data_IF_598909084683
#
_entry.id   IF_598909084683
#
_cell.length_a   1.000
_cell.length_b   1.000
_cell.length_c   1.000
_cell.angle_alpha   90.00
_cell.angle_beta   90.00
_cell.angle_gamma   90.00
#
_symmetry.space_group_name_H-M   'P 1'
#
loop_
_entity.id
_entity.type
_entity.pdbx_description
1 polymer ?
#
# COMPACT_ATOMS: atom_id res chain seq x y z
N UNK A 1 -0.44 31.96 -34.92
CA UNK A 1 -0.18 30.30 -34.44
C UNK A 1 0.79 30.01 -34.21
N UNK A 2 1.27 29.67 -32.83
CA UNK A 2 2.46 29.41 -31.97
C UNK A 2 2.10 28.38 -31.21
N UNK A 3 2.28 26.92 -31.84
CA UNK A 3 1.72 26.12 -30.68
C UNK A 3 2.71 25.48 -29.87
N UNK A 4 2.60 25.43 -28.66
CA UNK A 4 3.42 24.48 -27.52
C UNK A 4 4.48 24.95 -26.89
N UNK A 5 4.45 26.06 -25.60
CA UNK A 5 5.16 26.15 -24.73
C UNK A 5 5.06 24.70 -23.30
N UNK A 6 5.99 23.37 -23.50
CA UNK A 6 6.36 22.68 -22.70
C UNK A 6 5.37 22.44 -21.53
N UNK A 7 4.61 20.90 -21.39
CA UNK A 7 4.74 20.11 -20.55
C UNK A 7 6.06 19.58 -20.32
N UNK A 8 6.41 20.46 -18.77
CA UNK A 8 7.42 19.51 -17.95
C UNK A 8 6.66 18.50 -17.29
N UNK A 9 6.63 17.47 -17.54
CA UNK A 9 6.56 16.45 -17.28
C UNK A 9 7.44 15.61 -16.27
N UNK A 10 7.38 16.36 -14.87
CA UNK A 10 8.54 15.57 -14.12
C UNK A 10 8.13 13.99 -14.05
N UNK A 11 8.72 13.61 -14.98
CA UNK A 11 8.95 12.14 -14.99
C UNK A 11 9.68 11.76 -13.77
N UNK A 12 9.36 11.65 -12.44
CA UNK A 12 10.34 11.17 -11.33
C UNK A 12 11.49 9.61 -11.47
N UNK A 13 12.82 10.03 -11.76
CA UNK A 13 13.51 9.56 -11.97
C UNK A 13 13.98 9.01 -11.12
N UNK A 14 13.54 7.29 -10.74
CA UNK A 14 13.95 6.47 -9.20
C UNK A 14 13.28 5.11 -9.42
N UNK A 15 14.11 4.70 -8.54
CA UNK A 15 14.20 2.79 -8.63
C UNK A 15 12.47 2.40 -8.30
N UNK A 16 11.81 3.24 -7.74
CA UNK A 16 10.33 3.27 -7.07
C UNK A 16 8.97 3.74 -8.81
N UNK A 17 9.64 4.47 -9.61
CA UNK A 17 8.89 3.98 -11.41
C UNK A 17 9.36 3.51 -11.58
N UNK A 18 10.43 2.60 -12.18
CA UNK A 18 10.39 1.49 -12.71
C UNK A 18 8.98 0.31 -11.83
N UNK A 19 9.66 0.32 -10.77
CA UNK A 19 8.57 -0.62 -10.21
C UNK A 19 7.60 -0.38 -10.07
N UNK A 20 6.58 0.37 -10.27
CA UNK A 20 5.78 0.66 -10.40
C UNK A 20 4.35 0.20 -12.03
N UNK A 21 5.77 0.49 -12.96
CA UNK A 21 5.90 0.66 -13.88
C UNK A 21 5.61 -1.16 -14.20
N UNK A 22 6.24 -1.93 -13.76
CA UNK A 22 6.54 -3.08 -13.27
C UNK A 22 5.61 -4.29 -13.28
N UNK A 23 4.90 -3.44 -11.99
CA UNK A 23 3.68 -3.83 -11.62
C UNK A 23 2.55 -3.65 -12.67
N UNK A 24 2.70 -2.44 -13.11
CA UNK A 24 1.50 -2.62 -14.03
C UNK A 24 1.17 -2.95 -15.20
N UNK A 25 2.67 -3.44 -15.96
CA UNK A 25 2.54 -4.54 -17.22
C UNK A 25 2.70 -5.65 -16.77
N UNK A 26 2.85 -6.15 -15.66
CA UNK A 26 2.69 -7.76 -14.49
C UNK A 26 1.41 -7.99 -14.39
N UNK A 27 1.07 -6.97 -13.90
CA UNK A 27 -0.38 -7.37 -13.33
C UNK A 27 -1.66 -6.67 -13.87
N UNK A 28 -1.77 -5.92 -14.72
CA UNK A 28 -2.47 -5.07 -15.31
C UNK A 28 -3.10 -3.78 -14.28
N UNK A 29 -2.37 -3.34 -13.45
CA UNK A 29 -2.64 -2.53 -12.57
C UNK A 29 -2.82 -1.41 -13.42
N UNK A 30 -3.56 -0.15 -12.72
CA UNK A 30 -3.28 1.19 -12.64
C UNK A 30 -3.18 2.16 -11.56
N UNK A 31 -1.48 1.47 -11.00
CA UNK A 31 -1.47 2.17 -9.96
C UNK A 31 -0.66 3.63 -10.92
N UNK A 32 -0.44 4.62 -10.32
CA UNK A 32 -0.12 6.16 -10.70
C UNK A 32 0.72 6.66 -9.66
N UNK A 33 2.10 7.28 -10.39
CA UNK A 33 3.17 7.92 -9.54
C UNK A 33 2.86 8.98 -9.00
N UNK A 34 1.42 9.90 -9.31
CA UNK A 34 0.92 10.94 -8.12
C UNK A 34 0.41 10.87 -7.19
N UNK A 35 0.08 10.02 -6.66
CA UNK A 35 -0.45 8.73 -5.40
C UNK A 35 0.44 8.47 -4.48
N UNK A 36 1.63 8.60 -5.21
CA UNK A 36 2.70 8.07 -3.77
C UNK A 36 2.42 8.87 -3.04
N UNK A 37 2.60 8.62 -1.68
CA UNK A 37 2.59 9.32 -0.21
C UNK A 37 1.22 9.90 -0.27
N UNK A 38 0.02 9.67 -0.71
CA UNK A 38 -1.01 10.13 -0.79
C UNK A 38 -2.00 9.12 -0.26
N UNK A 39 -2.96 9.28 1.24
CA UNK A 39 -3.60 9.12 1.94
C UNK A 39 -4.84 9.07 1.58
N UNK A 40 -5.22 7.81 0.21
CA UNK A 40 -6.97 8.19 -0.45
C UNK A 40 -7.77 6.55 0.02
N UNK A 41 -7.93 6.27 1.21
CA UNK A 41 -8.92 5.18 1.30
C UNK A 41 -10.09 5.67 0.97
N UNK A 42 -10.68 4.84 0.17
CA UNK A 42 -12.26 5.21 -0.79
C UNK A 42 -13.02 3.95 -0.49
N UNK A 43 -13.15 2.87 0.74
CA UNK A 43 -14.13 2.21 1.07
C UNK A 43 -14.98 2.88 2.04
N UNK A 44 -16.07 3.34 1.90
CA UNK A 44 -17.16 4.11 3.14
C UNK A 44 -17.19 3.16 3.84
N UNK A 45 -17.65 1.89 3.11
CA UNK A 45 -17.84 0.74 4.07
C UNK A 45 -17.27 -0.25 5.05
N UNK A 46 -15.91 0.73 5.38
CA UNK A 46 -14.60 0.03 5.55
C UNK A 46 -15.03 0.49 7.53
N UNK A 47 -15.44 -0.59 8.20
CA UNK A 47 -14.95 -0.33 9.64
C UNK A 47 -13.97 0.93 10.00
N UNK A 48 -14.25 1.40 10.87
CA UNK A 48 -13.80 2.49 11.67
C UNK A 48 -11.80 2.19 11.81
N UNK A 49 -12.27 0.98 12.86
CA UNK A 49 -10.61 -0.27 13.07
C UNK A 49 -9.67 -0.12 11.87
N UNK A 50 -10.43 -0.54 10.68
CA UNK A 50 -9.90 -0.86 9.75
C UNK A 50 -8.86 0.48 9.17
N UNK A 51 -9.67 1.56 8.74
CA UNK A 51 -9.21 2.86 8.54
C UNK A 51 -8.25 3.71 9.55
N UNK A 52 -8.41 3.48 10.90
CA UNK A 52 -7.34 3.70 11.38
C UNK A 52 -6.11 3.61 11.40
N UNK A 53 -6.17 1.75 11.62
CA UNK A 53 -5.26 1.26 11.86
C UNK A 53 -4.23 1.35 10.10
N UNK A 54 -5.19 1.17 8.81
CA UNK A 54 -4.40 1.53 7.78
C UNK A 54 -3.96 3.09 7.76
N UNK A 55 -4.24 3.70 8.11
CA UNK A 55 -3.70 5.31 8.70
C UNK A 55 -2.37 5.44 9.56
N UNK A 56 -2.17 4.62 10.02
CA UNK A 56 -1.32 4.43 11.31
C UNK A 56 -0.23 3.36 10.38
N UNK A 57 -0.27 2.83 10.20
CA UNK A 57 0.66 2.15 8.91
C UNK A 57 1.09 2.94 7.79
N UNK A 58 0.21 3.50 6.97
CA UNK A 58 0.77 4.72 6.06
C UNK A 58 1.42 6.06 6.81
N UNK A 59 1.24 6.38 7.24
CA UNK A 59 1.63 7.22 8.69
C UNK A 59 3.37 7.04 8.89
N UNK A 60 3.43 5.88 9.47
CA UNK A 60 4.56 5.20 9.93
C UNK A 60 6.02 5.06 9.36
N UNK A 61 5.32 4.28 7.97
CA UNK A 61 5.85 4.05 7.15
C UNK A 61 6.35 5.82 5.94
N UNK A 62 5.52 6.62 6.02
CA UNK A 62 5.84 7.68 5.22
C UNK A 62 6.88 8.77 6.26
N UNK A 63 6.78 8.64 7.30
CA UNK A 63 7.57 9.28 8.32
C UNK A 63 8.98 8.92 8.48
N UNK A 64 9.01 7.62 7.80
CA UNK A 64 10.46 6.61 7.55
C UNK A 64 10.90 6.76 6.01
N UNK A 65 10.39 7.81 5.83
CA UNK A 65 10.51 8.33 3.98
C UNK A 65 10.26 7.19 3.07
N UNK A 66 9.61 5.99 3.30
CA UNK A 66 8.97 4.71 2.27
C UNK A 66 8.19 5.87 1.45
N UNK A 67 8.22 4.97 -0.12
CA UNK A 67 6.97 5.27 -1.01
C UNK A 67 6.09 4.21 -1.00
N UNK A 68 4.37 4.88 -0.53
CA UNK A 68 3.81 4.00 -0.35
C UNK A 68 2.67 4.62 -0.88
N UNK A 69 1.84 3.33 -1.79
CA UNK A 69 0.12 3.47 -2.16
C UNK A 69 -0.90 2.87 -1.47
N UNK A 70 -1.82 3.66 -1.12
CA UNK A 70 -3.04 2.55 -0.22
C UNK A 70 -4.12 2.60 -1.12
N UNK A 71 -4.95 1.68 -0.94
CA UNK A 71 -6.10 0.87 -2.05
C UNK A 71 -5.96 0.91 -3.47
N UNK A 72 -4.60 0.08 -3.92
CA UNK A 72 -4.41 -0.29 -5.17
C UNK A 72 -4.68 -1.06 -5.77
N UNK A 73 -4.90 -1.65 -6.86
CA UNK A 73 -5.63 -2.62 -7.61
C UNK A 73 -3.68 -3.26 -8.51
N UNK A 74 -4.13 -4.87 -8.01
CA UNK A 74 -3.07 -5.69 -8.49
C UNK A 74 -3.47 -6.81 -8.59
N UNK A 75 -3.45 -7.51 -9.78
CA UNK A 75 -3.94 -8.71 -9.78
C UNK A 75 -5.27 -9.46 -9.85
N UNK A 76 -5.91 -8.28 -10.26
CA UNK A 76 -7.72 -9.01 -9.97
C UNK A 76 -7.93 -8.54 -8.25
N UNK A 77 -6.39 -8.19 -7.75
CA UNK A 77 -7.06 -7.71 -6.04
C UNK A 77 -6.86 -6.24 -5.92
N UNK A 78 -7.56 -6.15 -4.40
CA UNK A 78 -6.67 -5.35 -4.45
C UNK A 78 -6.06 -5.36 -2.83
N UNK A 79 -5.42 -3.99 -2.60
CA UNK A 79 -4.35 -4.46 -1.60
C UNK A 79 -4.59 -3.25 -0.53
N UNK A 80 -4.24 -3.22 0.76
CA UNK A 80 -4.32 -2.20 1.54
C UNK A 80 -3.73 -1.06 1.64
N UNK A 81 -2.23 -1.54 1.56
CA UNK A 81 -0.84 -1.02 1.47
C UNK A 81 0.13 -1.23 1.04
N UNK A 82 0.81 -0.76 0.13
CA UNK A 82 2.10 -0.81 -0.70
C UNK A 82 2.93 -0.44 -0.47
N UNK A 83 4.06 -0.65 0.26
CA UNK A 83 5.77 -0.18 0.14
C UNK A 83 6.17 -0.05 -0.96
N UNK A 84 6.26 1.01 -1.91
CA UNK A 84 7.30 0.62 -3.41
C UNK A 84 9.43 0.70 -3.09
N UNK A 85 9.08 1.08 -1.50
CA UNK A 85 10.92 0.95 -1.15
C UNK A 85 11.39 -0.32 -1.39
N UNK A 86 10.03 -0.93 -0.44
CA UNK A 86 10.97 -2.11 0.10
C UNK A 86 10.02 -3.95 -0.51
N UNK A 87 8.85 -2.86 -1.77
CA UNK A 87 8.52 -4.13 -2.69
C UNK A 87 7.07 -5.11 -1.55
N UNK A 88 6.72 -4.31 -0.56
CA UNK A 88 6.14 -5.02 0.53
C UNK A 88 4.45 -4.51 0.41
N UNK A 89 3.91 -5.76 0.50
CA UNK A 89 2.66 -5.27 1.12
C UNK A 89 2.07 -5.37 2.40
N UNK A 90 1.09 -4.76 2.75
CA UNK A 90 0.41 -4.51 3.81
C UNK A 90 -0.91 -4.44 3.67
N UNK A 91 -1.53 -6.09 4.71
CA UNK A 91 -2.84 -6.49 4.42
C UNK A 91 -3.71 -6.02 5.78
N UNK A 92 -4.38 -5.48 6.14
CA UNK A 92 -4.85 -4.90 7.62
C UNK A 92 -6.58 -5.65 7.54
N UNK A 93 -5.99 -6.84 8.51
CA UNK A 93 -7.63 -7.64 8.36
C UNK A 93 -8.02 -7.48 9.76
N UNK A 94 -9.43 -7.90 9.85
CA UNK A 94 -10.06 -7.72 10.95
C UNK A 94 -9.97 -8.99 12.17
N UNK A 95 -9.46 -10.05 11.45
CA UNK A 95 -8.75 -11.14 12.66
C UNK A 95 -8.07 -12.37 11.50
N UNK A 96 -7.20 -13.27 12.03
CA UNK A 96 -6.47 -14.18 11.65
C UNK A 96 -7.36 -15.42 10.85
N UNK A 97 -7.53 -14.77 9.51
CA UNK A 97 -8.15 -16.25 8.61
C UNK A 97 -7.19 -16.62 7.80
N UNK A 98 -6.86 -18.04 7.70
CA UNK A 98 -6.11 -19.14 6.88
C UNK A 98 -6.51 -19.11 5.70
N UNK A 99 -7.82 -18.90 5.37
CA UNK A 99 -8.38 -18.99 3.57
C UNK A 99 -8.27 -17.44 3.52
N UNK A 100 -8.26 -16.38 3.91
CA UNK A 100 -8.08 -15.02 3.26
C UNK A 100 -6.74 -14.82 2.99
N UNK A 101 -5.78 -15.03 3.97
CA UNK A 101 -4.32 -15.08 3.71
C UNK A 101 -4.11 -16.36 2.58
N UNK A 102 -4.31 -16.98 2.51
CA UNK A 102 -3.70 -18.19 0.98
C UNK A 102 -4.52 -17.31 -0.09
N UNK A 103 -5.45 -17.19 -0.12
CA UNK A 103 -6.05 -16.44 -1.45
C UNK A 103 -5.35 -14.99 -1.80
N UNK A 104 -5.33 -14.04 -0.66
CA UNK A 104 -4.36 -13.08 -1.07
C UNK A 104 -2.60 -13.11 -1.11
N UNK A 105 -2.18 -14.61 -0.90
CA UNK A 105 -0.56 -14.62 -0.83
C UNK A 105 -0.28 -15.12 -2.48
N UNK A 106 -1.46 -16.32 -3.12
CA UNK A 106 -1.44 -16.49 -4.30
C UNK A 106 -1.95 -15.22 -5.60
N UNK A 107 -2.96 -14.53 -4.88
CA UNK A 107 -3.49 -13.01 -5.46
C UNK A 107 -2.18 -12.08 -6.11
N UNK A 108 -1.43 -12.37 -4.96
CA UNK A 108 -0.08 -11.30 -5.06
C UNK A 108 1.33 -11.74 -5.40
N UNK A 109 0.97 -13.01 -5.89
CA UNK A 109 2.21 -14.08 -5.82
C UNK A 109 3.32 -13.69 -7.09
N UNK A 110 4.37 -12.49 -7.15
CA UNK A 110 4.93 -12.57 -7.95
C UNK A 110 6.33 -11.79 -7.53
N UNK A 111 7.55 -12.33 -8.43
CA UNK A 111 8.74 -11.66 -8.60
C UNK A 111 8.88 -10.60 -7.84
N UNK A 112 7.91 -9.71 -8.24
CA UNK A 112 7.74 -8.02 -7.98
C UNK A 112 7.43 -7.78 -6.37
N UNK A 113 6.85 -8.62 -5.85
CA UNK A 113 6.48 -8.86 -4.65
C UNK A 113 7.48 -9.38 -3.54
N UNK A 114 7.98 -8.58 -2.45
CA UNK A 114 9.37 -9.23 -1.91
C UNK A 114 8.45 -10.22 -0.63
N UNK A 115 7.18 -9.67 -0.06
CA UNK A 115 6.79 -9.71 1.24
C UNK A 115 5.03 -9.37 1.39
N UNK A 116 4.40 -9.97 1.53
CA UNK A 116 3.46 -9.51 2.40
C UNK A 116 3.04 -9.95 3.61
N UNK A 117 3.05 -8.81 4.80
CA UNK A 117 2.44 -8.60 6.02
C UNK A 117 1.07 -8.56 6.31
N UNK A 118 0.85 -9.55 7.31
CA UNK A 118 -0.86 -9.02 7.97
C UNK A 118 -1.15 -8.55 8.82
N UNK A 119 -1.65 -7.16 9.07
CA UNK A 119 -1.68 -6.79 10.29
C UNK A 119 -3.27 -6.96 10.57
N UNK A 120 -2.96 -8.26 11.73
CA UNK A 120 -4.40 -8.30 12.67
C UNK A 120 -4.91 -7.29 13.45
N UNK A 121 -6.28 -6.76 13.44
CA UNK A 121 -6.81 -5.29 14.14
C UNK A 121 -6.86 -6.18 15.61
N UNK A 122 -7.66 -7.54 15.89
CA UNK A 122 -7.59 -8.02 16.79
C UNK A 122 -6.64 -8.17 17.61
N UNK A 123 -5.50 -8.31 17.36
CA UNK A 123 -3.84 -8.11 18.20
C UNK A 123 -3.39 -7.20 18.41
N UNK A 124 -3.84 -6.08 18.27
CA UNK A 124 -3.60 -4.85 18.34
C UNK A 124 -4.06 -4.41 19.94
N UNK A 125 -3.44 -3.57 20.32
CA UNK A 125 -3.96 -2.92 21.58
C UNK A 125 -5.48 -1.48 21.20
N UNK A 126 -6.33 -1.94 22.05
CA UNK A 126 -8.00 -0.96 21.66
C UNK A 126 -7.35 0.60 21.72
N UNK A 127 -6.50 0.66 22.65
CA UNK A 127 -5.90 2.52 22.96
C UNK A 127 -4.77 2.80 21.85
N UNK A 128 -5.60 3.48 20.72
CA UNK A 128 -4.88 4.01 19.51
C UNK A 128 -3.15 4.98 19.75
N UNK A 129 -2.82 4.98 21.26
CA UNK A 129 -1.51 5.70 21.35
C UNK A 129 -0.58 4.27 21.35
N UNK A 130 -1.00 3.53 22.45
CA UNK A 130 -0.85 2.14 22.53
C UNK A 130 -0.35 1.15 20.92
N UNK A 131 -1.50 1.00 20.39
CA UNK A 131 -1.47 0.69 18.76
C UNK A 131 -0.43 1.28 18.02
N UNK A 132 -0.24 2.28 17.72
CA UNK A 132 0.53 3.46 16.96
C UNK A 132 1.80 2.75 17.73
N UNK A 133 2.53 2.68 18.57
CA UNK A 133 3.54 2.52 19.27
C UNK A 133 3.85 1.03 18.67
N UNK A 134 3.26 -0.06 18.94
CA UNK A 134 3.28 -1.24 18.95
C UNK A 134 3.74 -1.41 17.35
N UNK A 135 2.60 -0.64 16.28
CA UNK A 135 2.88 -0.99 15.07
C UNK A 135 4.35 -0.18 14.72
N UNK A 136 4.41 0.80 15.13
CA UNK A 136 6.14 1.78 14.83
C UNK A 136 6.96 0.59 15.32
N UNK A 137 6.72 -0.24 16.59
CA UNK A 137 8.18 -0.93 16.75
C UNK A 137 7.73 -2.18 15.48
N UNK A 138 7.08 -3.10 15.29
CA UNK A 138 6.62 -4.48 14.42
C UNK A 138 6.89 -3.95 12.70
N UNK A 139 6.95 -2.63 12.48
CA UNK A 139 7.05 -2.39 10.92
C UNK A 139 8.82 -2.05 11.07
#
# INVERSE_FOLDING_TARGET
MAWRKRNKTIYGEGREWQFIQDLNIGFGGKLELRDLNKYNCWNPEEDFEHRITKWMVFDILTKRGHKVLVEGQLGGGIFDILDCSTQTIYEIEQKRSEKIREKKLKQFNSFLIKDIVFVYIKELPRNLRKRYKELEEKL
#
